data_IF_912403429063
#
_entry.id   IF_912403429063
#
_cell.length_a   1.000
_cell.length_b   1.000
_cell.length_c   1.000
_cell.angle_alpha   90.00
_cell.angle_beta   90.00
_cell.angle_gamma   90.00
#
_symmetry.space_group_name_H-M   'P 1'
#
loop_
_entity.id
_entity.type
_entity.pdbx_description
1 polymer ?
#
# COMPACT_ATOMS: atom_id res chain seq x y z
N UNK A 1 6.92 61.76 -16.12
CA UNK A 1 6.06 60.64 -15.85
C UNK A 1 7.09 58.94 -15.91
N UNK A 2 8.07 58.45 -15.33
CA UNK A 2 8.44 57.25 -15.81
C UNK A 2 8.61 56.61 -14.59
N UNK A 3 8.42 57.20 -13.25
CA UNK A 3 9.07 56.66 -12.15
C UNK A 3 7.75 55.94 -11.80
N UNK A 4 6.63 56.31 -12.02
CA UNK A 4 5.04 55.95 -11.07
C UNK A 4 5.29 54.48 -11.71
N UNK A 5 5.33 54.01 -13.28
CA UNK A 5 4.73 53.10 -13.82
C UNK A 5 5.59 52.08 -13.50
N UNK A 6 6.81 51.62 -12.58
CA UNK A 6 7.57 51.04 -12.30
C UNK A 6 7.56 50.66 -10.96
N UNK A 7 6.71 51.32 -10.00
CA UNK A 7 5.97 50.51 -8.71
C UNK A 7 4.86 49.60 -8.73
N UNK A 8 4.45 50.12 -9.55
CA UNK A 8 2.77 49.06 -10.14
C UNK A 8 3.35 47.74 -10.44
N UNK A 9 4.05 47.63 -10.96
CA UNK A 9 4.98 46.51 -11.83
C UNK A 9 5.36 45.13 -10.37
N UNK A 10 5.98 46.27 -9.60
CA UNK A 10 6.41 45.53 -8.50
C UNK A 10 5.47 44.66 -6.90
N UNK A 11 4.15 45.61 -6.84
CA UNK A 11 3.34 44.89 -6.20
C UNK A 11 2.56 43.90 -6.72
N UNK A 12 2.42 44.12 -8.04
CA UNK A 12 1.49 42.82 -9.03
C UNK A 12 2.24 41.01 -8.47
N UNK A 13 3.34 41.62 -8.32
CA UNK A 13 4.52 39.87 -8.35
C UNK A 13 4.31 39.21 -6.97
N UNK A 14 3.77 40.24 -5.97
CA UNK A 14 3.84 40.01 -4.50
C UNK A 14 2.61 39.05 -4.15
N UNK A 15 1.40 39.23 -4.77
CA UNK A 15 -0.03 39.20 -4.50
C UNK A 15 0.00 37.21 -4.83
N UNK A 16 0.80 36.67 -5.67
CA UNK A 16 0.29 35.78 -6.61
C UNK A 16 0.70 34.36 -5.67
N UNK A 17 1.81 34.70 -4.88
CA UNK A 17 2.39 33.49 -3.93
C UNK A 17 1.29 32.65 -3.03
N UNK A 18 0.34 32.74 -3.25
CA UNK A 18 -0.60 31.68 -2.45
C UNK A 18 -0.09 30.44 -1.79
N UNK A 19 0.41 29.94 -0.94
CA UNK A 19 1.13 28.66 -0.62
C UNK A 19 -0.07 28.05 -1.18
N UNK A 20 0.17 27.12 -2.02
CA UNK A 20 -0.11 25.96 -2.60
C UNK A 20 -0.62 25.09 -1.61
N UNK A 21 -2.28 24.95 -0.98
CA UNK A 21 -2.47 24.34 -0.12
C UNK A 21 -2.46 22.65 -0.22
N UNK A 22 -1.25 22.29 0.89
CA UNK A 22 -0.93 21.32 1.31
C UNK A 22 -1.93 20.39 1.15
N UNK A 23 -2.39 19.80 0.10
CA UNK A 23 -3.54 18.85 0.38
C UNK A 23 -3.23 17.92 2.03
N UNK A 24 -4.03 18.07 2.81
CA UNK A 24 -3.51 17.34 4.14
C UNK A 24 -3.42 15.57 3.67
N UNK A 25 -3.00 15.03 4.57
CA UNK A 25 -2.75 13.70 4.52
C UNK A 25 -4.23 12.56 4.20
N UNK A 26 -4.84 12.55 3.27
CA UNK A 26 -6.01 11.80 3.40
C UNK A 26 -5.73 9.82 3.72
N UNK A 27 -7.07 9.39 4.59
CA UNK A 27 -7.01 7.82 4.75
C UNK A 27 -7.39 7.67 3.60
N UNK A 28 -7.25 7.05 2.73
CA UNK A 28 -7.89 6.10 1.40
C UNK A 28 -8.61 4.77 2.13
N UNK A 29 -7.77 3.84 3.34
CA UNK A 29 -8.78 2.85 3.44
C UNK A 29 -7.95 2.53 5.23
N UNK A 30 -9.15 2.30 6.23
CA UNK A 30 -8.38 1.78 7.41
C UNK A 30 -9.14 0.20 7.36
N UNK A 31 -7.98 -1.23 7.65
CA UNK A 31 -8.81 -2.24 8.43
C UNK A 31 -8.07 -2.76 9.56
N UNK A 32 -9.28 -3.37 10.38
CA UNK A 32 -8.97 -4.14 11.47
C UNK A 32 -8.34 -4.90 11.46
N UNK A 33 -6.78 -5.18 11.75
CA UNK A 33 -6.54 -6.49 11.91
C UNK A 33 -6.13 -6.80 13.38
N UNK A 34 -5.11 -7.97 13.71
CA UNK A 34 -5.44 -8.70 14.87
C UNK A 34 -3.78 -7.71 15.64
N UNK A 35 -3.68 -6.94 15.24
CA UNK A 35 -2.65 -5.95 15.57
C UNK A 35 -2.44 -4.60 15.95
N UNK A 36 -4.09 -4.19 15.16
CA UNK A 36 -4.99 -3.09 15.69
C UNK A 36 -4.78 -1.84 13.89
N UNK A 37 -4.95 -1.15 13.66
CA UNK A 37 -5.40 -0.25 12.43
C UNK A 37 -4.42 -0.82 11.48
N UNK A 38 -4.62 -0.96 10.21
CA UNK A 38 -3.79 -1.03 9.19
C UNK A 38 -4.51 0.34 8.63
N UNK A 39 -3.78 1.24 8.58
CA UNK A 39 -4.18 2.55 7.73
C UNK A 39 -3.15 2.60 6.58
N UNK A 40 -3.87 2.91 4.77
CA UNK A 40 -3.25 3.45 3.79
C UNK A 40 -3.87 4.84 3.90
N UNK A 41 -2.68 5.92 3.96
CA UNK A 41 -2.94 7.02 3.68
C UNK A 41 -2.02 7.68 2.65
N UNK A 42 -2.62 8.49 1.64
CA UNK A 42 -2.38 9.12 0.61
C UNK A 42 -2.10 10.40 0.92
N UNK A 43 -0.38 11.21 0.92
CA UNK A 43 -0.56 12.08 1.02
C UNK A 43 0.62 12.83 -0.61
N UNK A 44 -0.42 13.72 -1.02
CA UNK A 44 -0.08 14.02 -2.67
C UNK A 44 0.56 12.77 -3.92
N UNK A 45 1.84 12.73 -3.65
CA UNK A 45 1.86 11.45 -4.40
C UNK A 45 2.76 10.02 -3.86
N UNK A 46 2.49 10.69 -2.53
CA UNK A 46 3.12 9.89 -1.86
C UNK A 46 2.41 9.01 -0.85
N UNK A 47 1.88 7.43 -0.91
CA UNK A 47 1.31 6.63 -0.55
C UNK A 47 1.72 5.85 0.88
N UNK A 48 1.05 5.67 1.87
CA UNK A 48 2.05 5.04 3.04
C UNK A 48 1.20 4.49 3.78
N UNK A 49 1.74 3.32 3.73
CA UNK A 49 0.55 2.12 5.04
C UNK A 49 1.57 2.08 6.48
N UNK A 50 0.22 2.86 7.16
CA UNK A 50 0.46 2.56 8.54
C UNK A 50 0.00 1.63 9.55
N UNK A 51 0.57 1.10 10.29
CA UNK A 51 0.32 0.16 11.33
C UNK A 51 0.61 0.46 12.78
N UNK A 52 -1.08 0.63 13.34
CA UNK A 52 -0.72 1.49 14.57
C UNK A 52 -0.57 2.74 14.47
N UNK A 53 -0.30 3.62 13.64
CA UNK A 53 -0.07 4.74 13.49
C UNK A 53 1.70 4.71 13.09
N UNK A 54 2.26 3.90 12.62
CA UNK A 54 3.71 3.20 12.42
C UNK A 54 3.85 3.31 10.70
N UNK A 55 4.63 3.89 10.36
CA UNK A 55 4.83 3.70 8.64
C UNK A 55 5.63 2.42 8.59
N UNK A 56 5.01 1.18 7.60
CA UNK A 56 5.31 -0.56 7.84
C UNK A 56 5.59 -0.17 5.96
N UNK A 57 4.83 0.41 5.43
CA UNK A 57 4.77 0.54 3.67
C UNK A 57 4.83 2.21 3.20
N UNK A 58 5.70 2.26 2.20
CA UNK A 58 5.33 3.37 1.58
C UNK A 58 5.63 3.44 0.21
N UNK A 59 4.81 4.23 -0.62
CA UNK A 59 5.19 3.96 -1.99
C UNK A 59 5.39 5.36 -2.70
N UNK A 60 6.28 6.05 -3.74
CA UNK A 60 6.04 6.75 -4.39
C UNK A 60 5.23 6.85 -5.69
N UNK A 61 4.83 7.91 -6.05
CA UNK A 61 4.22 7.40 -7.48
C UNK A 61 2.63 6.72 -7.72
N UNK A 62 2.62 5.79 -7.15
CA UNK A 62 1.36 5.21 -8.20
C UNK A 62 0.27 5.42 -6.18
N UNK A 63 -0.88 5.52 -7.09
CA UNK A 63 -1.98 5.21 -5.26
C UNK A 63 -1.97 3.54 -5.11
N UNK A 64 -1.55 3.77 -3.76
CA UNK A 64 -1.70 2.43 -3.28
C UNK A 64 -3.37 2.30 -2.68
N UNK A 65 -3.78 1.43 -3.23
CA UNK A 65 -5.15 0.89 -2.24
C UNK A 65 -5.27 -0.34 -1.80
N UNK A 66 -5.75 -0.51 -0.81
CA UNK A 66 -5.89 -2.01 -0.05
C UNK A 66 -7.08 -2.54 -0.88
N UNK A 67 -7.21 -3.47 -1.15
CA UNK A 67 -8.34 -4.48 -1.90
C UNK A 67 -8.55 -6.00 -1.21
N UNK A 68 -7.70 -6.66 -0.45
CA UNK A 68 -8.00 -7.85 -0.36
C UNK A 68 -7.87 -7.93 1.17
N UNK A 69 -8.60 -8.42 2.13
CA UNK A 69 -8.67 -8.48 3.49
C UNK A 69 -8.87 -9.85 4.13
N UNK A 70 -7.91 -10.83 4.53
CA UNK A 70 -8.38 -12.20 4.85
C UNK A 70 -7.40 -12.58 6.47
N UNK A 71 -8.10 -12.80 7.07
CA UNK A 71 -7.50 -13.79 8.31
C UNK A 71 -7.41 -15.17 8.03
N UNK A 72 -5.92 -15.42 8.36
CA UNK A 72 -4.79 -16.82 8.42
C UNK A 72 -4.69 -17.67 9.20
N UNK A 73 -4.72 -19.03 9.02
CA UNK A 73 -4.72 -19.60 10.67
C UNK A 73 -5.67 -19.56 11.73
N UNK A 74 -5.37 -19.79 12.85
CA UNK A 74 -6.08 -19.52 14.17
C UNK A 74 -6.53 -18.56 14.69
N UNK A 75 -7.31 -18.31 15.54
CA UNK A 75 -7.31 -16.54 16.53
C UNK A 75 -5.97 -16.80 17.63
N UNK A 76 -5.08 -17.73 17.65
CA UNK A 76 -4.14 -17.60 18.55
C UNK A 76 -2.61 -17.41 18.36
N UNK A 77 -2.31 -18.12 16.57
CA UNK A 77 -1.40 -17.90 16.11
C UNK A 77 -1.13 -17.39 14.63
N UNK A 78 -2.75 -17.00 14.19
CA UNK A 78 -3.03 -17.21 12.60
C UNK A 78 -2.19 -15.41 12.56
N UNK A 79 -2.55 -14.40 11.41
CA UNK A 79 -1.91 -13.56 10.72
C UNK A 79 -3.46 -13.29 9.84
N UNK A 80 -3.50 -11.48 10.15
CA UNK A 80 -3.77 -11.04 8.52
C UNK A 80 -2.69 -10.69 7.57
N UNK A 81 -3.76 -10.70 6.35
CA UNK A 81 -3.32 -10.42 5.39
C UNK A 81 -4.15 -9.58 4.87
N UNK A 82 -3.52 -8.26 4.07
CA UNK A 82 -3.98 -7.38 3.03
C UNK A 82 -3.09 -7.25 1.44
N UNK A 83 -3.92 -7.49 0.87
CA UNK A 83 -3.22 -7.04 -0.87
C UNK A 83 -3.07 -5.50 -1.00
N UNK A 84 -2.30 -4.58 -1.02
CA UNK A 84 -2.05 -3.38 -1.81
C UNK A 84 -1.96 -3.15 -2.64
N UNK A 85 -2.86 -3.23 -3.50
CA UNK A 85 -2.69 -2.44 -5.12
C UNK A 85 -2.07 -0.98 -5.30
N UNK A 86 -1.17 -1.42 -6.20
CA UNK A 86 -0.51 -0.41 -6.93
C UNK A 86 -1.41 0.26 -8.29
N UNK A 87 -1.67 1.61 -8.37
CA UNK A 87 -2.21 2.39 -9.23
C UNK A 87 -2.64 1.19 -10.64
N UNK A 88 -3.15 1.68 -11.60
CA UNK A 88 -3.98 0.90 -12.80
C UNK A 88 -2.78 0.42 -13.47
N UNK A 89 -2.28 -1.15 -13.56
CA UNK A 89 -1.66 -2.12 -14.60
C UNK A 89 -1.79 -1.58 -15.85
N UNK A 90 -1.01 -2.28 -16.73
CA UNK A 90 -0.77 -2.22 -18.18
C UNK A 90 -0.69 -3.97 -19.10
N UNK A 91 -0.63 -3.58 -20.02
CA UNK A 91 -0.97 -4.76 -20.76
C UNK A 91 0.59 -5.74 -20.53
N UNK A 92 1.54 -5.35 -20.44
CA UNK A 92 2.80 -5.70 -20.17
C UNK A 92 2.61 -5.98 -19.18
N UNK A 93 2.03 -5.54 -17.65
CA UNK A 93 2.25 -6.13 -16.48
C UNK A 93 0.85 -5.58 -15.85
N UNK A 94 -0.09 -6.65 -15.81
CA UNK A 94 -1.42 -6.28 -15.44
C UNK A 94 -1.07 -5.44 -13.60
N UNK A 95 -1.99 -5.28 -12.77
CA UNK A 95 -1.94 -4.64 -11.55
C UNK A 95 -1.27 -5.48 -11.17
N UNK A 96 -0.17 -4.43 -10.25
CA UNK A 96 0.85 -5.13 -9.13
C UNK A 96 -0.35 -5.40 -7.90
N UNK A 97 0.58 -5.94 -7.12
CA UNK A 97 -0.07 -6.38 -5.45
C UNK A 97 2.02 -5.99 -4.63
N UNK A 98 1.33 -5.65 -3.38
CA UNK A 98 2.11 -6.32 -2.44
C UNK A 98 1.24 -6.53 -1.46
N UNK A 99 1.87 -7.99 -0.84
CA UNK A 99 1.22 -8.52 0.33
C UNK A 99 1.44 -7.93 1.75
N UNK A 100 0.97 -7.21 2.62
CA UNK A 100 1.44 -7.06 4.07
C UNK A 100 0.51 -7.91 4.82
N UNK A 101 1.15 -8.65 5.52
CA UNK A 101 0.99 -9.92 6.44
C UNK A 101 1.00 -9.06 8.06
N UNK A 102 0.39 -9.40 8.85
CA UNK A 102 0.54 -8.69 10.03
C UNK A 102 0.17 -9.86 11.40
N UNK A 103 0.90 -10.09 12.10
CA UNK A 103 0.76 -11.11 13.08
C UNK A 103 0.14 -10.17 14.88
N UNK A 104 -0.82 -10.66 15.61
CA UNK A 104 -0.93 -10.55 17.25
C UNK A 104 -0.55 -9.99 17.74
N UNK A 105 1.01 -10.85 18.04
CA UNK A 105 2.52 -10.34 18.41
C UNK A 105 2.85 -8.86 17.59
N UNK A 106 2.00 -7.98 17.01
CA UNK A 106 2.24 -7.05 16.07
C UNK A 106 3.66 -6.62 14.95
N UNK A 107 4.34 -8.07 14.47
CA UNK A 107 5.24 -7.98 13.68
C UNK A 107 4.78 -8.22 12.45
N UNK A 108 4.85 -7.98 11.72
CA UNK A 108 4.91 -8.14 10.30
C UNK A 108 5.90 -8.19 8.86
N UNK A 109 5.43 -8.72 7.92
CA UNK A 109 5.82 -9.03 6.56
C UNK A 109 5.55 -7.95 5.63
N UNK A 110 5.97 -7.13 4.99
CA UNK A 110 5.46 -6.80 3.20
C UNK A 110 6.32 -7.60 1.87
N UNK A 111 5.83 -7.82 1.47
CA UNK A 111 6.17 -8.63 0.26
C UNK A 111 5.62 -7.88 -1.01
N UNK A 112 6.79 -6.77 -1.74
CA UNK A 112 6.51 -6.48 -2.67
C UNK A 112 6.04 -6.82 -4.07
N UNK A 113 4.95 -6.86 -5.11
CA UNK A 113 5.39 -7.33 -5.93
C UNK A 113 4.73 -8.89 -5.97
N UNK A 114 4.07 -9.06 -5.15
CA UNK A 114 3.61 -10.71 -4.71
C UNK A 114 3.28 -11.75 -5.95
N UNK A 115 1.92 -10.82 -7.12
CA UNK A 115 1.64 -11.34 -7.56
C UNK A 115 2.94 -11.44 -9.72
N UNK A 116 3.57 -10.51 -9.63
CA UNK A 116 5.02 -10.28 -10.18
C UNK A 116 4.69 -10.39 -11.65
N UNK A 117 3.79 -9.44 -11.77
CA UNK A 117 2.97 -9.13 -12.96
C UNK A 117 2.06 -10.24 -13.62
N UNK A 118 1.00 -11.13 -12.81
CA UNK A 118 0.60 -12.00 -12.89
C UNK A 118 -0.99 -11.75 -12.63
N UNK A 119 -2.39 -11.76 -13.44
CA UNK A 119 -3.57 -11.45 -13.08
C UNK A 119 -3.93 -12.62 -11.91
N UNK A 120 -3.95 -11.96 -10.47
CA UNK A 120 -4.47 -12.15 -9.26
C UNK A 120 -5.78 -12.96 -9.89
N UNK A 121 -6.28 -14.26 -10.07
CA UNK A 121 -7.59 -14.90 -10.25
C UNK A 121 -8.35 -15.00 -9.32
N UNK A 122 -7.56 -15.39 -8.11
CA UNK A 122 -8.69 -16.15 -7.06
C UNK A 122 -7.42 -15.92 -5.38
N UNK A 123 -7.96 -15.77 -4.66
CA UNK A 123 -7.21 -15.57 -3.30
C UNK A 123 -7.95 -16.79 -2.15
N UNK A 124 -7.36 -17.82 -1.83
CA UNK A 124 -8.13 -18.63 -0.67
C UNK A 124 -7.23 -18.93 0.64
N UNK A 125 -7.65 -19.19 1.96
CA UNK A 125 -6.95 -19.85 2.97
C UNK A 125 -7.03 -21.35 3.27
N UNK A 126 -6.16 -21.98 3.07
CA UNK A 126 -6.04 -23.04 3.49
C UNK A 126 -5.21 -23.77 4.80
N UNK A 127 -5.59 -23.48 5.89
CA UNK A 127 -5.29 -23.66 7.01
C UNK A 127 -4.33 -22.71 7.47
N UNK A 128 -3.39 -22.74 7.76
CA UNK A 128 -2.33 -21.90 7.59
C UNK A 128 -1.85 -20.69 6.88
N UNK A 129 -1.85 -21.61 5.64
CA UNK A 129 -1.38 -20.55 4.49
C UNK A 129 -2.80 -19.89 3.84
N UNK A 130 -1.68 -19.03 3.07
CA UNK A 130 -2.16 -18.14 1.63
C UNK A 130 -1.55 -18.88 0.97
N UNK A 131 -3.08 -18.59 0.00
CA UNK A 131 -2.63 -19.18 -1.73
C UNK A 131 -3.45 -18.01 -2.80
N UNK A 132 -2.07 -17.81 -3.51
CA UNK A 132 -2.59 -16.33 -4.52
C UNK A 132 -2.86 -17.37 -5.84
N UNK A 133 -3.61 -17.19 -6.08
CA UNK A 133 -4.25 -18.24 -7.77
C UNK A 133 -3.68 -16.80 -8.81
N UNK A 134 -2.71 -17.31 -9.48
CA UNK A 134 -2.34 -16.17 -10.83
C UNK A 134 -2.43 -16.64 -12.14
N UNK A 135 -2.28 -16.32 -13.09
CA UNK A 135 -2.52 -16.04 -14.30
C UNK A 135 -1.08 -15.40 -14.99
N UNK A 136 -0.25 -15.72 -15.94
CA UNK A 136 0.71 -15.09 -16.51
C UNK A 136 0.23 -14.88 -17.78
N UNK A 137 1.24 -14.30 -18.54
CA UNK A 137 0.78 -13.67 -19.47
C UNK A 137 0.53 -14.75 -20.96
N UNK A 138 1.33 -15.63 -20.94
CA UNK A 138 1.19 -16.73 -21.54
C UNK A 138 -0.21 -17.91 -21.18
N UNK A 139 -0.96 -17.55 -20.24
CA UNK A 139 -2.21 -18.20 -20.24
C UNK A 139 -2.08 -19.41 -18.69
N UNK A 140 -0.92 -19.29 -18.61
CA UNK A 140 -0.36 -20.30 -17.37
C UNK A 140 -0.93 -19.89 -15.86
N UNK A 141 -1.54 -20.86 -15.40
CA UNK A 141 -2.09 -20.71 -14.24
C UNK A 141 -1.04 -21.26 -13.28
N UNK A 142 -0.71 -20.54 -11.85
CA UNK A 142 0.67 -20.59 -10.99
C UNK A 142 -0.41 -20.34 -9.89
N UNK A 143 0.39 -20.84 -8.49
CA UNK A 143 -0.20 -20.76 -7.29
C UNK A 143 1.39 -20.24 -6.22
N UNK A 144 0.50 -19.13 -5.71
CA UNK A 144 2.21 -18.76 -4.80
C UNK A 144 1.33 -18.80 -3.72
N UNK A 145 2.32 -19.88 -2.64
CA UNK A 145 2.01 -19.64 -1.72
C UNK A 145 2.89 -19.09 -0.33
N UNK A 146 1.97 -18.14 0.27
CA UNK A 146 2.69 -17.24 1.39
C UNK A 146 2.53 -18.19 2.25
N UNK A 147 3.65 -18.64 3.18
CA UNK A 147 3.67 -18.99 4.32
C UNK A 147 4.38 -17.82 5.58
N UNK A 148 3.79 -17.86 6.72
CA UNK A 148 4.11 -17.02 7.55
C UNK A 148 5.17 -16.71 8.35
N UNK A 149 6.41 -17.62 7.79
CA UNK A 149 7.96 -17.36 8.08
C UNK A 149 8.17 -16.69 7.78
N UNK A 150 8.28 -15.13 6.92
CA UNK A 150 9.05 -14.32 7.02
C UNK A 150 8.42 -13.76 8.30
N UNK A 151 7.39 -13.54 8.11
CA UNK A 151 7.11 -12.54 9.85
C UNK A 151 7.87 -12.92 10.71
N UNK A 152 7.46 -14.21 10.88
CA UNK A 152 7.43 -15.09 12.44
C UNK A 152 9.24 -15.10 12.98
N UNK A 153 10.55 -14.50 11.66
CA UNK A 153 11.52 -14.46 12.03
C UNK A 153 12.41 -13.30 13.28
N UNK A 154 13.50 -13.91 14.13
CA UNK A 154 13.64 -13.49 15.09
C UNK A 154 14.26 -12.00 14.56
N UNK A 155 14.49 -11.30 13.43
CA UNK A 155 14.57 -10.57 13.17
C UNK A 155 13.28 -9.67 12.43
N UNK A 156 12.35 -10.13 12.67
CA UNK A 156 11.18 -9.60 11.68
C UNK A 156 11.09 -8.10 12.74
N UNK A 157 10.42 -7.52 11.78
CA UNK A 157 9.99 -5.67 12.73
C UNK A 157 8.86 -6.31 13.26
N UNK A 158 9.03 -6.14 14.48
CA UNK A 158 7.48 -5.72 15.24
C UNK A 158 6.88 -4.60 14.85
#
# INVERSE_FOLDING_TARGET
MRIATRLILALACLGLAAPAAQAAPERTAIYMTVAGPLEVVRDGAASTVLLGGRTIHQATGAALTAQSYMSVGELADGYDAVLIRHGVGNAECPITYDLVAVGKDKTYAVIPDINKCSRILNINVDGDRLMIVTERQNGRTEIIEYNDKQRRRPDAKP
#
